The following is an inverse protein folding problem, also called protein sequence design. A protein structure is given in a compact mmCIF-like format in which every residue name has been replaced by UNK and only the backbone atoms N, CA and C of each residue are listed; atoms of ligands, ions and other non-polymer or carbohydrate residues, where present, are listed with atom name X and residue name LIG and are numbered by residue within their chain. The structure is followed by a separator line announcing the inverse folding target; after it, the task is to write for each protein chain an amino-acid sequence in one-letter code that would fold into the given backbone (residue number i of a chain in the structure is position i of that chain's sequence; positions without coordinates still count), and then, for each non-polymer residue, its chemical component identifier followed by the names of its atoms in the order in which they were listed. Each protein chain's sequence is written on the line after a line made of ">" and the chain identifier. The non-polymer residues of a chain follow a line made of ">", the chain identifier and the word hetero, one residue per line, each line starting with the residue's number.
data_IF_366301830624
#
_entry.id   IF_366301830624
#
_cell.length_a   1.000
_cell.length_b   1.000
_cell.length_c   1.000
_cell.angle_alpha   90.00
_cell.angle_beta   90.00
_cell.angle_gamma   90.00
#
_symmetry.space_group_name_H-M   'P 1'
#
loop_
_entity.id
_entity.type
_entity.pdbx_description
1 polymer ?
#
# COMPACT_ATOMS: atom_id res chain seq x y z
N UNK A 1 36.37 6.92 24.41
CA UNK A 1 35.13 5.61 24.35
C UNK A 1 33.95 7.35 25.27
N UNK A 2 32.80 6.81 24.48
CA UNK A 2 31.75 7.72 24.27
C UNK A 2 31.05 7.79 23.03
N UNK A 3 31.02 7.92 22.44
CA UNK A 3 30.03 7.87 20.99
C UNK A 3 29.51 6.91 19.65
N UNK A 4 29.61 5.88 20.63
CA UNK A 4 28.88 4.54 20.49
C UNK A 4 27.52 4.28 20.40
N UNK A 5 27.09 5.20 20.80
CA UNK A 5 25.51 4.50 21.66
C UNK A 5 24.10 6.04 20.98
N UNK A 6 24.69 6.31 19.39
CA UNK A 6 23.29 7.23 19.35
C UNK A 6 22.96 6.51 17.72
N UNK A 7 23.48 5.42 17.03
CA UNK A 7 22.97 4.50 16.24
C UNK A 7 22.16 3.98 16.30
N UNK A 8 21.51 3.23 17.28
CA UNK A 8 20.60 2.10 17.93
C UNK A 8 19.18 1.94 18.24
N UNK A 9 19.06 3.78 18.17
CA UNK A 9 17.96 4.09 18.14
C UNK A 9 16.87 4.47 17.00
N UNK A 10 17.51 4.33 16.02
CA UNK A 10 16.46 4.26 14.58
C UNK A 10 16.29 3.63 13.44
N UNK A 11 15.83 2.35 14.62
CA UNK A 11 15.98 1.33 13.83
C UNK A 11 14.90 0.51 14.33
N UNK A 12 14.45 0.90 15.91
CA UNK A 12 13.01 0.29 16.63
C UNK A 12 11.96 1.06 16.18
N UNK A 13 11.60 1.98 15.35
CA UNK A 13 10.44 3.02 14.46
C UNK A 13 9.92 1.76 13.57
N UNK A 14 10.46 1.17 12.72
CA UNK A 14 9.97 0.65 11.64
C UNK A 14 9.49 -0.75 11.89
N UNK A 15 9.66 -1.64 12.95
CA UNK A 15 9.08 -2.72 13.12
C UNK A 15 7.85 -2.50 13.85
N UNK A 16 7.42 -1.70 13.96
CA UNK A 16 5.58 -1.44 14.85
C UNK A 16 4.65 -1.00 12.89
N UNK A 17 4.41 -2.46 13.16
CA UNK A 17 3.34 -2.76 11.62
C UNK A 17 3.15 -3.33 10.39
N UNK A 18 3.89 -4.48 10.75
CA UNK A 18 3.53 -5.56 10.05
C UNK A 18 2.23 -6.17 11.13
N UNK A 19 1.58 -5.79 10.84
CA UNK A 19 0.13 -6.21 12.40
C UNK A 19 -0.26 -7.43 11.90
N UNK A 20 0.32 -8.13 12.77
CA UNK A 20 0.21 -10.15 12.03
C UNK A 20 -1.45 -10.12 11.71
N UNK A 21 -1.30 -10.84 10.83
CA UNK A 21 -2.94 -11.27 10.01
C UNK A 21 -2.98 -12.29 11.26
N UNK A 22 -4.63 -12.06 11.49
CA UNK A 22 -4.98 -12.79 12.73
C UNK A 22 -6.31 -14.13 12.26
N UNK A 23 -6.91 -13.23 11.18
CA UNK A 23 -7.73 -13.92 10.38
C UNK A 23 -8.75 -13.25 9.03
N UNK A 24 -9.13 -13.76 8.58
CA UNK A 24 -9.19 -13.44 7.08
C UNK A 24 -11.10 -13.53 7.07
N UNK A 25 -12.09 -12.17 6.64
CA UNK A 25 -13.46 -12.59 5.97
C UNK A 25 -13.40 -12.08 4.94
N UNK A 26 -14.81 -12.85 4.20
CA UNK A 26 -14.60 -12.42 2.91
C UNK A 26 -16.30 -11.68 2.49
N UNK A 27 -16.43 -11.02 1.83
CA UNK A 27 -17.60 -10.12 1.61
C UNK A 27 -17.52 -9.81 0.13
N UNK A 28 -19.56 -10.00 0.00
CA UNK A 28 -19.83 -10.07 -1.87
C UNK A 28 -18.78 -8.48 -2.21
N UNK A 29 -19.75 -7.43 -1.31
CA UNK A 29 -19.45 -5.86 -1.82
C UNK A 29 -19.13 -5.25 -0.75
N UNK A 30 -18.61 -3.71 -1.05
CA UNK A 30 -18.26 -2.46 -0.08
C UNK A 30 -19.32 -2.49 1.29
N UNK A 31 -20.61 -2.47 0.94
CA UNK A 31 -21.68 -2.63 1.82
C UNK A 31 -21.80 -3.59 2.69
N UNK A 32 -21.48 -4.98 2.25
CA UNK A 32 -21.45 -6.10 2.90
C UNK A 32 -20.24 -6.02 3.87
N UNK A 33 -19.19 -5.59 3.47
CA UNK A 33 -18.05 -4.90 4.65
C UNK A 33 -18.48 -4.08 5.32
N UNK A 34 -18.95 -2.74 5.03
CA UNK A 34 -18.98 -1.84 6.03
C UNK A 34 -19.86 -2.25 7.06
N UNK A 35 -21.20 -3.21 6.44
CA UNK A 35 -21.60 -4.03 7.51
C UNK A 35 -21.75 -5.24 8.48
N UNK A 36 -20.29 -5.41 7.85
CA UNK A 36 -19.91 -6.72 8.58
C UNK A 36 -20.79 -8.02 8.46
N UNK A 37 -20.98 -8.09 7.25
CA UNK A 37 -21.97 -8.87 6.48
C UNK A 37 -21.07 -10.37 5.57
N UNK A 38 -20.69 -10.96 6.39
CA UNK A 38 -19.38 -11.89 6.19
C UNK A 38 -20.32 -12.88 5.45
N UNK A 39 -19.73 -13.55 3.74
CA UNK A 39 -19.79 -14.22 3.18
C UNK A 39 -19.27 -15.93 3.52
N UNK A 40 -19.56 -16.65 3.18
CA UNK A 40 -18.83 -18.24 3.50
C UNK A 40 -17.49 -18.19 2.80
N UNK A 41 -16.68 -18.65 3.05
CA UNK A 41 -15.39 -19.26 2.01
C UNK A 41 -15.63 -20.22 1.15
N UNK A 42 -16.79 -21.08 1.24
CA UNK A 42 -17.10 -21.63 0.29
C UNK A 42 -17.74 -20.93 -1.48
N UNK A 43 -18.67 -19.94 -0.67
CA UNK A 43 -19.36 -19.17 -1.69
C UNK A 43 -18.27 -18.29 -2.75
N UNK A 44 -16.97 -17.88 -2.60
CA UNK A 44 -15.77 -17.20 -2.89
C UNK A 44 -15.74 -17.52 -4.47
N UNK A 45 -15.93 -19.42 -4.28
CA UNK A 45 -15.14 -20.03 -5.58
C UNK A 45 -15.85 -19.45 -7.16
N UNK A 46 -15.56 -18.73 -7.83
CA UNK A 46 -15.90 -18.32 -9.23
C UNK A 46 -16.49 -16.84 -9.02
N UNK A 47 -16.41 -16.40 -8.46
CA UNK A 47 -17.56 -15.06 -7.95
C UNK A 47 -16.09 -13.74 -7.45
N UNK A 48 -16.49 -12.95 -7.75
CA UNK A 48 -16.08 -11.55 -7.27
C UNK A 48 -16.07 -11.09 -6.15
N UNK A 49 -15.55 -11.41 -5.24
CA UNK A 49 -15.34 -10.69 -4.25
C UNK A 49 -14.30 -9.93 -3.25
N UNK A 50 -14.66 -9.38 -2.18
CA UNK A 50 -13.84 -8.90 -1.45
C UNK A 50 -13.17 -9.71 -0.34
N UNK A 51 -11.82 -9.58 -0.23
CA UNK A 51 -11.14 -10.52 0.80
C UNK A 51 -10.44 -9.22 2.17
N UNK A 52 -10.79 -9.42 3.12
CA UNK A 52 -10.44 -9.03 3.98
C UNK A 52 -9.41 -9.72 5.22
N UNK A 53 -8.50 -9.22 5.33
CA UNK A 53 -7.32 -9.86 6.61
C UNK A 53 -7.74 -8.89 7.81
N UNK A 54 -7.42 -9.50 9.07
CA UNK A 54 -7.92 -8.41 10.05
C UNK A 54 -6.46 -8.74 11.27
N UNK A 55 -6.08 -7.80 12.33
CA UNK A 55 -5.34 -8.02 13.33
C UNK A 55 -6.46 -8.74 14.30
N UNK A 56 -5.17 -8.78 15.59
CA UNK A 56 -5.64 -9.61 16.90
C UNK A 56 -7.27 -8.58 17.44
N UNK A 57 -6.88 -7.09 17.29
CA UNK A 57 -7.98 -6.32 17.20
C UNK A 57 -9.22 -6.58 16.98
N UNK A 58 -9.60 -7.33 15.87
CA UNK A 58 -10.53 -7.64 14.74
C UNK A 58 -10.22 -5.70 14.06
N UNK A 59 -9.28 -5.54 13.27
CA UNK A 59 -9.23 -4.17 13.12
C UNK A 59 -8.78 -4.63 11.51
N UNK A 60 -9.35 -4.24 10.35
CA UNK A 60 -9.51 -4.50 9.31
C UNK A 60 -7.66 -3.97 8.81
N UNK A 61 -7.10 -4.79 8.07
CA UNK A 61 -5.12 -4.59 7.58
C UNK A 61 -4.94 -4.25 6.40
N UNK A 62 -6.01 -5.56 5.70
CA UNK A 62 -5.52 -5.45 4.02
C UNK A 62 -6.71 -5.95 3.53
N UNK A 63 -7.82 -5.00 2.88
CA UNK A 63 -8.51 -5.49 1.69
C UNK A 63 -8.33 -5.55 0.51
N UNK A 64 -9.04 -6.53 -0.56
CA UNK A 64 -8.79 -6.64 -1.31
C UNK A 64 -9.82 -7.24 -2.26
N UNK A 65 -9.87 -6.26 -3.41
CA UNK A 65 -10.82 -6.52 -4.79
C UNK A 65 -10.62 -8.11 -5.59
N UNK A 66 -10.93 -9.27 -5.01
CA UNK A 66 -10.56 -10.30 -5.96
C UNK A 66 -11.34 -10.54 -6.86
N UNK A 67 -11.00 -10.94 -8.23
CA UNK A 67 -11.77 -11.47 -9.23
C UNK A 67 -12.03 -12.78 -9.37
N UNK A 68 -13.03 -13.24 -10.22
CA UNK A 68 -13.60 -14.50 -9.96
C UNK A 68 -12.18 -15.91 -10.09
N UNK A 69 -10.60 -15.17 -10.45
CA UNK A 69 -10.33 -16.15 -11.33
C UNK A 69 -8.72 -15.40 -9.72
N UNK A 70 -9.22 -15.15 -8.45
CA UNK A 70 -8.68 -15.51 -7.82
C UNK A 70 -7.35 -14.79 -7.46
N UNK A 71 -7.51 -13.32 -8.27
CA UNK A 71 -6.81 -12.57 -8.39
C UNK A 71 -7.03 -10.80 -7.44
N UNK A 72 -6.19 -10.33 -7.37
CA UNK A 72 -6.43 -8.60 -6.39
C UNK A 72 -6.14 -7.97 -7.66
N UNK A 73 -7.36 -7.07 -8.18
CA UNK A 73 -7.54 -6.25 -8.72
C UNK A 73 -7.16 -4.89 -7.91
N UNK A 74 -7.46 -4.49 -6.97
CA UNK A 74 -6.94 -3.61 -6.22
C UNK A 74 -6.73 -3.91 -5.08
N UNK A 75 -6.42 -3.01 -4.04
CA UNK A 75 -6.13 -3.74 -2.75
C UNK A 75 -5.54 -2.01 -1.95
N UNK A 76 -6.58 -2.17 -0.35
CA UNK A 76 -6.05 -1.10 0.75
C UNK A 76 -5.76 -1.53 1.81
N UNK A 77 -4.49 -0.93 1.45
CA UNK A 77 -3.80 -0.98 3.38
C UNK A 77 -4.42 -0.12 4.14
N UNK A 78 -4.31 -0.59 5.89
CA UNK A 78 -4.84 0.70 6.50
C UNK A 78 -3.73 0.35 7.72
N UNK A 79 -3.55 1.27 8.26
CA UNK A 79 -3.01 1.83 9.44
C UNK A 79 -3.48 2.26 10.35
N UNK A 80 -3.12 1.83 11.67
CA UNK A 80 -3.61 2.66 12.94
C UNK A 80 -2.48 3.37 13.52
N UNK A 81 -3.20 4.38 14.60
CA UNK A 81 -2.16 4.69 16.01
C UNK A 81 -2.31 3.93 16.89
N UNK A 82 -1.01 4.48 18.06
CA UNK A 82 -1.63 3.65 19.00
C UNK A 82 -2.34 3.25 19.87
N UNK A 83 -3.42 4.28 19.88
CA UNK A 83 -4.77 4.20 20.29
C UNK A 83 -5.64 3.10 19.68
N UNK A 84 -5.37 3.20 18.24
CA UNK A 84 -6.09 2.33 17.48
C UNK A 84 -7.07 2.64 16.14
N UNK A 85 -6.98 4.28 16.54
CA UNK A 85 -7.43 4.96 15.55
C UNK A 85 -6.81 4.52 13.80
N UNK A 86 -8.11 4.93 12.70
CA UNK A 86 -7.64 4.63 11.90
C UNK A 86 -6.64 5.74 11.50
N UNK A 87 -5.08 5.92 11.11
CA UNK A 87 -4.13 6.72 10.66
C UNK A 87 -4.15 7.05 9.17
N UNK A 88 -4.46 5.85 8.82
CA UNK A 88 -3.63 6.27 7.27
C UNK A 88 -4.71 5.08 6.35
N UNK A 89 -4.42 5.02 5.25
CA UNK A 89 -4.81 4.04 4.45
C UNK A 89 -4.54 4.11 2.65
N UNK A 90 -3.35 3.53 2.17
CA UNK A 90 -2.83 2.63 1.23
C UNK A 90 -3.77 2.02 0.01
N UNK A 91 -4.02 2.88 -1.06
CA UNK A 91 -5.01 2.15 -2.11
C UNK A 91 -3.90 2.18 -3.29
N UNK A 92 -4.00 0.67 -3.45
CA UNK A 92 -2.70 0.30 -4.83
C UNK A 92 -3.96 -0.57 -5.79
N UNK A 93 -3.69 -0.31 -7.11
CA UNK A 93 -3.62 -1.18 -8.22
C UNK A 93 -3.40 -2.18 -8.36
N UNK A 94 -4.04 -3.15 -9.30
CA UNK A 94 -3.21 -4.35 -9.84
C UNK A 94 -1.59 -3.95 -9.78
N UNK A 95 -1.27 -5.40 -9.76
CA UNK A 95 0.35 -5.01 -9.71
C UNK A 95 1.57 -4.67 -8.91
N UNK A 96 0.07 -3.84 -7.35
CA UNK A 96 0.52 -3.31 -6.41
C UNK A 96 1.39 -1.82 -7.02
N UNK A 97 0.68 -1.52 -7.88
CA UNK A 97 1.49 0.69 -8.19
C UNK A 97 0.04 1.07 -7.43
N UNK A 98 1.08 1.89 -6.75
CA UNK A 98 0.32 2.89 -6.14
C UNK A 98 -0.45 3.99 -6.51
N UNK A 99 -1.64 4.21 -6.26
CA UNK A 99 -2.55 4.65 -6.80
C UNK A 99 -2.94 6.09 -5.75
N UNK A 100 -3.00 6.13 -4.40
CA UNK A 100 -3.47 7.00 -3.74
C UNK A 100 -3.27 6.56 -2.45
N UNK A 101 -2.63 7.47 -1.55
CA UNK A 101 -2.63 7.83 0.07
C UNK A 101 -3.39 8.69 0.99
N UNK A 102 -4.16 8.22 1.92
CA UNK A 102 -5.22 8.96 2.78
C UNK A 102 -4.72 8.66 4.02
N UNK A 103 -3.80 10.24 4.79
CA UNK A 103 -3.97 10.44 6.04
C UNK A 103 -4.94 11.31 6.36
N UNK A 104 -5.16 10.82 7.90
CA UNK A 104 -6.35 11.19 9.09
C UNK A 104 -5.76 12.10 9.62
N UNK A 105 -6.15 13.14 10.46
CA UNK A 105 -5.50 13.84 11.25
C UNK A 105 -5.12 15.36 10.75
N UNK A 106 -5.10 16.42 12.02
CA UNK A 106 -4.58 17.86 11.94
C UNK A 106 -2.77 17.92 11.84
N UNK A 107 -2.09 16.80 12.12
CA UNK A 107 -1.03 16.92 12.60
C UNK A 107 -0.12 16.64 10.98
N UNK A 108 -0.75 16.25 9.90
CA UNK A 108 -0.70 15.57 8.48
C UNK A 108 0.78 16.85 8.45
N UNK A 109 1.92 17.13 8.12
CA UNK A 109 2.71 17.97 7.52
C UNK A 109 2.33 18.84 6.50
N UNK A 110 2.24 18.04 5.32
CA UNK A 110 1.90 19.10 4.36
C UNK A 110 0.41 20.09 4.91
N UNK A 111 -0.30 19.29 5.12
CA UNK A 111 -1.93 20.17 5.40
C UNK A 111 -1.33 21.17 6.55
N UNK A 112 -0.48 20.70 7.58
CA UNK A 112 0.14 21.58 8.93
C UNK A 112 0.66 22.90 8.08
N UNK A 113 1.46 23.09 6.96
CA UNK A 113 2.13 23.46 6.05
C UNK A 113 1.38 24.64 5.16
N UNK A 114 0.48 23.76 4.35
CA UNK A 114 -0.57 24.22 3.25
C UNK A 114 -1.40 25.65 4.39
N UNK A 115 -2.03 24.79 5.65
CA UNK A 115 -3.12 25.88 6.38
C UNK A 115 -2.10 27.04 6.98
N UNK A 116 -0.62 26.89 6.74
CA UNK A 116 -0.17 28.79 7.51
C UNK A 116 0.00 29.34 6.66
N UNK A 117 0.21 29.14 5.50
CA UNK A 117 -0.11 30.02 4.24
C UNK A 117 -1.46 30.41 3.71
N UNK A 118 -2.67 29.63 3.72
CA UNK A 118 -4.05 29.53 3.52
C UNK A 118 -4.44 30.57 4.49
N UNK A 119 -4.12 29.99 5.83
CA UNK A 119 -5.14 31.44 7.17
C UNK A 119 -3.96 32.31 7.46
N UNK A 120 -4.39 33.30 8.27
CA UNK A 120 -3.88 34.14 8.77
C UNK A 120 -4.07 33.45 10.31
N UNK A 121 -2.20 33.69 11.08
CA UNK A 121 -1.80 33.16 12.44
C UNK A 121 -3.06 33.03 13.14
N UNK A 122 -4.02 34.32 13.37
CA UNK A 122 -5.26 34.62 14.19
C UNK A 122 -6.59 33.79 13.50
N UNK A 123 -6.53 32.92 12.81
CA UNK A 123 -7.28 31.84 12.80
C UNK A 123 -7.11 30.52 13.55
N UNK A 124 -8.29 30.56 13.91
CA UNK A 124 -8.73 29.53 15.26
C UNK A 124 -9.68 28.54 14.95
N UNK A 125 -8.93 27.60 14.08
CA UNK A 125 -10.01 26.35 13.50
C UNK A 125 -9.41 24.93 14.22
N UNK A 126 -10.39 24.36 14.13
CA UNK A 126 -9.98 23.01 14.49
C UNK A 126 -9.24 22.23 13.42
N UNK A 127 -8.44 21.42 13.64
CA UNK A 127 -8.61 20.70 12.21
C UNK A 127 -8.13 19.16 12.24
N UNK A 128 -8.83 18.60 13.51
CA UNK A 128 -9.04 17.77 14.08
C UNK A 128 -9.71 16.86 12.57
N UNK A 129 -9.26 15.53 12.79
CA UNK A 129 -10.00 14.33 11.68
C UNK A 129 -10.02 14.91 10.32
N UNK A 130 -9.20 15.82 9.56
CA UNK A 130 -9.17 16.15 8.14
C UNK A 130 -8.70 15.03 7.75
N UNK A 131 -8.25 15.04 6.58
CA UNK A 131 -8.14 14.35 5.37
C UNK A 131 -6.82 15.21 4.56
N UNK A 132 -5.87 14.30 4.11
CA UNK A 132 -4.83 14.85 3.36
C UNK A 132 -4.74 13.43 2.43
N UNK A 133 -4.96 13.79 0.86
CA UNK A 133 -4.89 12.51 0.33
C UNK A 133 -3.94 12.63 -0.94
N UNK A 134 -3.11 11.60 -1.12
CA UNK A 134 -1.70 11.52 -1.50
C UNK A 134 -1.96 11.01 -3.21
N UNK A 135 -1.97 11.62 -4.24
CA UNK A 135 -2.29 10.89 -5.37
C UNK A 135 -1.17 10.72 -6.39
N UNK A 136 -1.25 9.75 -6.99
CA UNK A 136 -0.02 8.82 -7.38
C UNK A 136 -0.01 9.23 -8.77
N UNK A 137 0.89 9.19 -9.53
CA UNK A 137 0.83 9.26 -11.10
C UNK A 137 1.12 7.77 -11.88
N UNK A 138 0.81 7.56 -13.03
CA UNK A 138 0.67 6.29 -13.38
C UNK A 138 2.75 6.04 -13.40
N UNK A 139 3.25 7.17 -12.78
CA UNK A 139 4.71 6.99 -13.09
C UNK A 139 5.13 6.31 -11.71
N UNK A 140 3.98 6.10 -10.34
CA UNK A 140 4.32 6.12 -8.82
C UNK A 140 5.09 7.21 -8.61
N UNK A 141 5.02 8.37 -9.23
CA UNK A 141 5.59 9.97 -9.09
C UNK A 141 4.26 10.61 -8.24
N UNK A 142 4.33 11.36 -7.02
CA UNK A 142 3.54 12.29 -6.12
C UNK A 142 2.87 13.25 -7.30
N UNK A 143 1.62 12.90 -7.82
CA UNK A 143 0.98 14.11 -8.74
C UNK A 143 0.28 15.12 -8.03
N UNK A 144 -0.06 15.41 -6.76
CA UNK A 144 -1.00 15.87 -6.13
C UNK A 144 -1.11 15.28 -4.60
N UNK A 145 -1.51 16.78 -3.82
CA UNK A 145 -2.44 16.50 -2.18
C UNK A 145 -3.50 17.18 -2.31
N UNK A 146 -3.99 16.73 -1.86
CA UNK A 146 -5.64 17.36 -1.83
C UNK A 146 -5.92 17.45 -0.50
N UNK A 147 -6.38 18.24 0.37
CA UNK A 147 -6.78 18.69 1.18
C UNK A 147 -8.44 18.46 1.83
N UNK A 148 -8.60 17.64 2.82
CA UNK A 148 -10.12 17.99 2.91
C UNK A 148 -10.73 18.13 4.52
N UNK A 149 -11.83 19.02 4.66
CA UNK A 149 -12.06 18.81 6.47
C UNK A 149 -12.75 18.04 6.29
N UNK A 150 -13.46 17.65 7.73
CA UNK A 150 -13.99 16.37 8.55
C UNK A 150 -15.49 16.18 7.79
N UNK A 151 -16.19 17.25 7.61
CA UNK A 151 -17.17 17.38 6.58
C UNK A 151 -17.06 16.93 4.89
N UNK A 152 -15.80 16.62 4.78
CA UNK A 152 -15.54 16.46 3.32
C UNK A 152 -15.38 17.41 2.07
N UNK A 153 -14.88 18.39 2.93
CA UNK A 153 -15.42 19.68 1.52
C UNK A 153 -13.72 19.91 1.47
N UNK A 154 -13.74 20.03 0.33
CA UNK A 154 -12.68 19.89 -0.08
C UNK A 154 -11.80 21.97 -0.27
N UNK A 155 -10.86 21.80 0.32
CA UNK A 155 -10.13 23.34 0.81
C UNK A 155 -9.26 23.58 -0.02
N UNK A 156 -8.66 22.58 -0.84
CA UNK A 156 -6.79 23.50 -1.45
C UNK A 156 -6.20 22.25 -1.68
N UNK A 157 -5.18 22.38 -2.76
CA UNK A 157 -4.47 21.27 -2.82
C UNK A 157 -3.04 21.96 -3.25
N UNK A 158 -1.93 21.00 -3.42
CA UNK A 158 -0.78 21.17 -3.97
C UNK A 158 -0.09 20.34 -4.93
N UNK A 159 0.45 20.85 -6.07
CA UNK A 159 0.18 19.64 -7.77
C UNK A 159 1.99 19.74 -7.98
N UNK A 160 2.16 18.70 -8.41
CA UNK A 160 3.73 18.80 -8.86
C UNK A 160 3.98 18.28 -10.19
N UNK A 161 5.01 18.93 -10.64
CA UNK A 161 4.80 18.36 -11.66
C UNK A 161 6.83 17.60 -11.82
N UNK A 162 7.25 17.20 -13.05
CA UNK A 162 8.09 16.15 -12.55
C UNK A 162 9.13 16.87 -14.42
N UNK A 163 10.37 16.93 -14.09
CA UNK A 163 11.14 16.79 -15.77
C UNK A 163 11.67 15.14 -16.03
N UNK A 164 12.44 15.15 -16.81
CA UNK A 164 12.12 13.76 -18.06
C UNK A 164 13.21 12.98 -17.00
N UNK A 165 14.00 13.53 -16.24
CA UNK A 165 14.75 12.34 -15.31
C UNK A 165 14.15 12.28 -14.13
N UNK A 166 12.67 12.78 -13.95
CA UNK A 166 12.17 12.36 -12.81
C UNK A 166 12.40 13.27 -11.45
N UNK A 167 12.79 14.14 -11.35
CA UNK A 167 12.91 15.27 -10.62
C UNK A 167 12.18 16.27 -10.58
N UNK A 168 11.60 16.23 -9.31
CA UNK A 168 10.36 18.00 -9.10
C UNK A 168 10.84 19.13 -9.99
N UNK A 169 10.02 19.43 -10.71
CA UNK A 169 10.60 20.99 -11.37
C UNK A 169 9.80 22.01 -10.78
N UNK A 170 8.65 21.73 -10.49
CA UNK A 170 7.48 22.55 -10.05
C UNK A 170 6.47 22.16 -8.93
N UNK A 171 6.30 22.81 -8.18
CA UNK A 171 5.06 23.04 -7.32
C UNK A 171 4.24 24.05 -7.28
N UNK A 172 2.87 23.74 -7.17
CA UNK A 172 2.18 24.77 -6.92
C UNK A 172 1.06 24.40 -6.07
N UNK A 173 0.57 25.45 -5.47
CA UNK A 173 -0.36 25.30 -4.09
C UNK A 173 -1.39 26.57 -4.35
N UNK A 174 -2.58 25.34 -4.23
CA UNK A 174 -3.87 26.41 -4.70
C UNK A 174 -5.17 26.32 -3.35
N UNK A 175 -5.36 27.31 -3.41
CA UNK A 175 -6.82 27.41 -2.69
C UNK A 175 -7.77 27.36 -3.41
N UNK A 176 -8.51 26.41 -2.76
CA UNK A 176 -9.92 25.73 -3.52
C UNK A 176 -11.23 26.01 -3.12
N UNK A 177 -12.74 26.64 -3.12
CA UNK A 177 -12.79 26.41 -4.87
C UNK A 177 -12.41 27.34 -5.85
N UNK A 178 -11.69 28.90 -5.57
CA UNK A 178 -11.53 29.52 -5.92
C UNK A 178 -10.40 29.70 -6.90
N UNK A 179 -9.71 28.15 -6.68
CA UNK A 179 -8.60 27.85 -7.67
C UNK A 179 -7.40 29.71 -7.16
N UNK A 180 -7.47 29.86 -6.93
CA UNK A 180 -6.44 30.05 -6.15
C UNK A 180 -4.97 30.24 -5.75
N UNK A 181 -3.76 30.99 -6.41
CA UNK A 181 -2.79 30.26 -6.56
C UNK A 181 -2.10 31.22 -4.92
N UNK A 182 -1.86 30.06 -3.50
CA UNK A 182 -1.34 30.89 -2.69
C UNK A 182 0.24 31.03 -2.80
N UNK A 183 0.62 30.35 -3.40
CA UNK A 183 2.77 29.36 -3.68
C UNK A 183 2.43 29.04 -4.58
N UNK A 184 3.94 28.84 -5.25
CA UNK A 184 5.10 28.36 -6.41
C UNK A 184 5.87 28.54 -5.55
N UNK A 185 6.53 26.76 -6.34
CA UNK A 185 7.99 26.45 -6.22
C UNK A 185 8.80 26.30 -7.74
N UNK A 186 9.73 26.40 -7.69
CA UNK A 186 10.47 25.88 -8.60
C UNK A 186 11.87 25.50 -8.55
N UNK A 187 11.97 24.62 -9.09
CA UNK A 187 13.25 23.51 -8.51
C UNK A 187 14.46 23.20 -9.76
N UNK A 188 15.73 23.73 -9.49
CA UNK A 188 16.16 23.36 -10.98
C UNK A 188 17.55 22.37 -9.85
N UNK A 189 18.02 21.49 -10.90
CA UNK A 189 18.53 20.18 -10.18
C UNK A 189 20.12 20.28 -11.78
N UNK A 190 20.47 20.53 -11.14
CA UNK A 190 21.82 20.58 -11.81
C UNK A 190 23.19 18.71 -11.03
N UNK A 191 23.19 18.02 -11.84
CA UNK A 191 23.55 16.48 -11.46
C UNK A 191 25.04 16.85 -11.44
N UNK A 192 25.66 17.31 -12.56
CA UNK A 192 27.04 17.10 -12.70
C UNK A 192 27.92 18.46 -11.66
N UNK A 193 27.14 18.98 -11.23
CA UNK A 193 27.73 19.91 -9.79
C UNK A 193 27.01 19.86 -8.62
N UNK A 194 26.37 18.73 -8.55
CA UNK A 194 25.55 18.48 -7.28
C UNK A 194 24.62 19.42 -6.72
N UNK A 195 24.44 20.65 -7.48
CA UNK A 195 23.74 21.82 -6.92
C UNK A 195 21.69 21.36 -7.54
N UNK A 196 21.04 22.01 -6.43
CA UNK A 196 19.91 21.88 -6.13
C UNK A 196 19.76 24.08 -6.08
N UNK A 197 18.77 24.20 -6.62
CA UNK A 197 18.55 25.87 -6.95
C UNK A 197 16.60 25.43 -6.62
N UNK A 198 15.99 26.18 -5.82
CA UNK A 198 14.68 26.69 -5.32
C UNK A 198 14.08 28.09 -5.29
N UNK A 199 13.45 28.25 -5.82
CA UNK A 199 12.79 29.52 -6.20
C UNK A 199 11.32 29.54 -5.74
N UNK A 200 11.21 30.35 -4.95
CA UNK A 200 9.83 30.47 -4.39
C UNK A 200 9.23 31.69 -4.67
N UNK A 201 7.82 31.95 -4.79
CA UNK A 201 6.80 33.29 -5.67
C UNK A 201 5.78 32.67 -4.15
N UNK A 202 5.43 34.12 -4.39
CA UNK A 202 4.08 34.60 -3.42
C UNK A 202 2.66 34.50 -5.08
N UNK A 203 1.88 34.72 -3.69
CA UNK A 203 0.57 34.54 -4.25
C UNK A 203 0.33 35.48 -5.63
N UNK A 204 1.22 36.58 -5.41
CA UNK A 204 0.89 37.50 -6.92
C UNK A 204 2.15 37.12 -7.88
N UNK A 205 2.99 36.49 -7.94
CA UNK A 205 4.28 35.69 -8.67
C UNK A 205 5.22 36.48 -8.37
N UNK A 206 5.73 37.26 -7.17
CA UNK A 206 7.04 38.14 -7.07
C UNK A 206 7.67 37.13 -6.12
N UNK A 207 8.69 37.08 -7.10
CA UNK A 207 10.12 36.25 -6.26
C UNK A 207 10.09 36.54 -4.97
N UNK A 208 9.68 35.44 -3.62
CA UNK A 208 10.40 35.95 -2.09
C UNK A 208 11.41 35.25 -1.46
N UNK A 209 12.22 33.86 -2.30
CA UNK A 209 13.48 33.69 -1.54
C UNK A 209 13.39 32.50 -3.18
N UNK A 210 15.22 32.71 -2.90
CA UNK A 210 15.67 31.63 -3.80
C UNK A 210 16.91 31.33 -3.02
N UNK A 211 17.05 30.22 -3.05
CA UNK A 211 18.24 29.05 -2.49
C UNK A 211 19.15 28.27 -3.23
N UNK A 212 19.83 27.92 -3.00
CA UNK A 212 21.10 27.19 -3.88
C UNK A 212 22.31 26.28 -2.81
N UNK A 213 21.68 25.13 -2.89
CA UNK A 213 22.27 23.92 -1.96
C UNK A 213 23.21 23.06 -2.91
N UNK A 214 24.49 23.42 -2.04
CA UNK A 214 25.55 22.39 -2.86
C UNK A 214 25.91 21.55 -2.28
N UNK A 215 26.34 19.86 -3.07
CA UNK A 215 26.33 18.74 -1.99
C UNK A 215 25.31 18.22 -1.52
N UNK A 216 24.32 18.29 -2.11
CA UNK A 216 23.06 17.30 -2.18
C UNK A 216 23.65 16.16 -1.80
N UNK A 217 23.72 14.87 -0.97
CA UNK A 217 24.20 14.02 -1.17
C UNK A 217 23.51 12.92 -2.43
N UNK A 218 24.29 11.95 -3.15
CA UNK A 218 23.76 11.65 -4.22
C UNK A 218 22.35 10.62 -4.20
N UNK A 219 22.54 9.71 -2.57
CA UNK A 219 21.68 8.99 -1.91
C UNK A 219 20.51 10.03 -1.50
N UNK A 220 20.72 10.96 -1.51
CA UNK A 220 19.67 11.55 -0.64
C UNK A 220 19.68 12.92 -1.41
N UNK A 221 19.91 12.50 -2.73
CA UNK A 221 19.04 13.75 -3.86
C UNK A 221 17.23 13.29 -4.30
N UNK A 222 17.03 13.94 -3.12
CA UNK A 222 15.08 13.33 -2.57
C UNK A 222 14.62 13.46 -4.12
N UNK A 223 13.65 12.54 -4.56
CA UNK A 223 12.58 11.90 -5.75
C UNK A 223 11.23 12.78 -4.61
N UNK A 224 11.24 13.09 -3.43
CA UNK A 224 10.15 13.85 -2.87
C UNK A 224 10.23 15.03 -2.55
N UNK A 225 9.21 16.25 -2.58
CA UNK A 225 9.26 17.51 -1.87
C UNK A 225 9.96 17.37 -0.19
N UNK A 226 10.44 18.32 0.36
CA UNK A 226 10.57 18.01 2.01
C UNK A 226 9.06 19.01 2.44
N UNK A 227 8.44 18.79 3.71
CA UNK A 227 7.40 19.13 4.68
C UNK A 227 8.43 20.08 5.22
N UNK A 228 8.03 21.86 5.33
CA UNK A 228 8.79 22.53 5.93
C UNK A 228 8.46 23.55 6.96
N UNK A 229 7.79 23.10 8.27
CA UNK A 229 8.72 23.32 9.47
C UNK A 229 9.21 22.05 10.27
N UNK A 230 10.52 21.37 10.15
CA UNK A 230 10.78 20.88 10.90
C UNK A 230 11.19 18.99 9.06
N UNK A 231 11.74 18.90 9.10
CA UNK A 231 12.48 18.07 8.20
C UNK A 231 12.37 16.70 8.97
N UNK A 232 10.97 15.98 9.05
CA UNK A 232 10.39 15.27 9.39
C UNK A 232 9.67 14.64 8.13
N UNK A 233 10.08 13.43 7.05
CA UNK A 233 9.38 12.68 6.29
C UNK A 233 7.79 12.53 6.80
N UNK A 234 6.93 13.23 6.66
CA UNK A 234 5.32 12.45 6.85
C UNK A 234 5.62 10.91 7.03
N UNK A 235 4.60 10.14 7.77
CA UNK A 235 4.68 8.86 7.60
C UNK A 235 4.02 8.55 6.33
N UNK A 236 3.18 9.40 5.37
CA UNK A 236 2.64 9.35 4.12
C UNK A 236 3.93 9.04 3.03
N UNK A 237 4.86 9.81 3.07
CA UNK A 237 6.14 9.83 2.13
C UNK A 237 7.26 8.74 2.73
N UNK A 238 6.83 8.46 4.06
CA UNK A 238 7.49 7.12 4.50
C UNK A 238 6.79 5.80 4.08
N UNK A 239 6.06 5.47 3.25
CA UNK A 239 4.78 4.72 2.89
C UNK A 239 4.97 4.81 1.34
N UNK A 240 5.06 5.89 0.87
CA UNK A 240 5.20 5.80 -0.25
C UNK A 240 6.68 5.65 -0.96
N UNK A 241 7.63 6.02 -0.05
CA UNK A 241 8.93 5.62 -0.65
C UNK A 241 9.33 4.13 -0.05
N UNK A 242 8.66 3.73 0.72
CA UNK A 242 8.74 2.06 1.32
C UNK A 242 8.20 1.13 0.12
N UNK A 243 6.53 1.49 -0.20
CA UNK A 243 6.20 1.33 -1.56
C UNK A 243 6.91 1.22 -2.78
N UNK A 244 7.88 2.35 -3.04
CA UNK A 244 8.66 2.15 -4.29
C UNK A 244 10.33 1.49 -4.04
N UNK A 245 10.45 1.39 -2.75
CA UNK A 245 12.11 1.02 -2.39
C UNK A 245 11.94 -0.51 -2.30
N UNK A 246 10.82 -0.41 -1.51
CA UNK A 246 10.44 -1.90 -1.38
C UNK A 246 9.30 -2.52 -2.06
N UNK A 247 9.87 -3.66 -3.22
CA UNK A 247 8.99 -4.30 -3.40
C UNK A 247 8.05 -4.70 -2.24
N UNK A 248 7.28 -4.97 -2.34
CA UNK A 248 6.45 -6.04 -1.15
C UNK A 248 6.92 -7.48 -1.43
N UNK A 249 8.39 -7.59 -1.08
CA UNK A 249 8.65 -9.17 -0.43
C UNK A 249 7.56 -8.96 0.46
N UNK A 250 6.37 -10.01 0.10
CA UNK A 250 5.61 -10.77 1.03
C UNK A 250 6.01 -11.22 2.24
N UNK A 251 5.85 -10.59 2.84
CA UNK A 251 6.17 -11.57 4.14
C UNK A 251 5.75 -12.26 4.57
N UNK A 252 4.68 -12.59 3.96
CA UNK A 252 4.32 -14.63 3.87
C UNK A 252 4.21 -14.39 2.10
N UNK A 253 4.61 -14.98 0.94
CA UNK A 253 4.12 -15.94 0.09
C UNK A 253 2.61 -16.31 0.36
N UNK A 254 2.24 -15.87 -0.52
CA UNK A 254 0.32 -16.94 -0.43
C UNK A 254 0.60 -17.94 0.06
N UNK A 255 -0.03 -18.34 1.48
CA UNK A 255 -0.05 -19.51 2.36
C UNK A 255 -0.36 -20.24 1.47
N UNK A 256 0.45 -20.99 0.69
CA UNK A 256 -0.53 -22.17 -0.31
C UNK A 256 0.10 -23.31 0.96
N UNK A 257 -1.39 -23.94 2.14
CA UNK A 257 -0.93 -24.92 2.83
C UNK A 257 0.15 -26.26 2.25
N UNK A 258 0.93 -26.23 3.34
CA UNK A 258 2.10 -27.96 2.96
C UNK A 258 0.99 -28.25 3.94
N UNK A 259 0.54 -29.08 2.84
CA UNK A 259 -0.17 -30.66 3.22
C UNK A 259 1.02 -31.37 3.74
N UNK A 260 0.58 -32.10 4.62
CA UNK A 260 2.14 -33.14 4.46
C UNK A 260 2.21 -34.22 3.17
N UNK A 261 0.82 -34.36 2.44
CA UNK A 261 0.90 -35.27 1.50
C UNK A 261 0.04 -34.75 0.02
N UNK A 262 0.16 -35.18 -1.03
CA UNK A 262 -0.15 -34.55 -2.04
C UNK A 262 -2.10 -34.93 -1.75
N UNK A 263 -2.73 -34.00 -2.72
CA UNK A 263 -4.30 -34.09 -2.51
C UNK A 263 -4.96 -34.87 -4.15
N UNK A 264 -5.64 -36.14 -3.85
CA UNK A 264 -6.51 -36.48 -5.27
C UNK A 264 -7.55 -35.88 -5.06
N UNK A 265 -7.94 -34.86 -6.21
CA UNK A 265 -9.67 -34.67 -6.44
C UNK A 265 -9.91 -35.34 -7.38
N UNK A 266 -10.91 -36.23 -6.93
CA UNK A 266 -12.05 -36.66 -8.10
C UNK A 266 -12.96 -36.00 -8.82
N UNK A 267 -13.52 -36.27 -9.96
CA UNK A 267 -14.81 -35.63 -10.45
C UNK A 267 -16.24 -35.54 -9.77
N UNK A 268 -16.37 -36.16 -8.83
CA UNK A 268 -17.36 -35.94 -7.81
C UNK A 268 -16.77 -34.79 -6.58
N UNK A 269 -15.76 -34.39 -6.63
CA UNK A 269 -15.81 -32.80 -5.49
C UNK A 269 -14.68 -33.67 -4.34
N UNK A 270 -14.70 -35.05 -4.13
CA UNK A 270 -13.99 -35.58 -2.68
C UNK A 270 -12.43 -35.14 -3.06
N UNK A 271 -11.52 -34.77 -1.67
CA UNK A 271 -10.37 -34.83 -1.95
C UNK A 271 -9.99 -35.96 -0.56
N UNK A 272 -8.82 -36.68 -1.04
CA UNK A 272 -8.05 -38.02 -0.30
C UNK A 272 -6.74 -37.76 -0.58
N UNK A 273 -5.92 -37.34 0.44
CA UNK A 273 -4.81 -37.10 0.69
C UNK A 273 -3.84 -38.68 0.16
N UNK A 274 -2.77 -38.20 -0.49
CA UNK A 274 -2.30 -39.59 -0.91
C UNK A 274 -0.58 -38.88 -0.89
N UNK A 275 0.17 -40.02 -1.14
CA UNK A 275 1.50 -39.84 -1.61
C UNK A 275 1.08 -40.51 -3.30
N UNK A 276 1.46 -38.81 -4.45
CA UNK A 276 1.64 -39.56 -5.83
C UNK A 276 2.70 -40.52 -6.31
N UNK A 277 2.22 -41.49 -7.49
CA UNK A 277 3.64 -42.00 -7.47
C UNK A 277 3.40 -42.06 -9.10
N UNK A 278 2.65 -42.19 -9.78
CA UNK A 278 2.43 -42.21 -11.33
C UNK A 278 1.29 -42.13 -12.24
N UNK A 279 1.33 -42.20 -13.29
CA UNK A 279 -0.12 -42.35 -14.16
C UNK A 279 0.41 -43.68 -15.41
N UNK A 280 -0.05 -44.50 -15.65
CA UNK A 280 -0.16 -45.28 -16.47
C UNK A 280 -1.01 -45.83 -17.09
N UNK A 281 -1.13 -45.97 -18.41
CA UNK A 281 -1.80 -46.87 -18.92
C UNK A 281 -3.82 -46.71 -18.43
N UNK A 282 -3.75 -45.25 -18.00
CA UNK A 282 -5.37 -44.30 -17.57
C UNK A 282 -5.41 -44.69 -16.30
N UNK A 283 -4.34 -45.44 -15.47
CA UNK A 283 -4.76 -45.42 -13.92
C UNK A 283 -3.78 -44.79 -13.05
N UNK A 284 -4.58 -43.82 -12.44
CA UNK A 284 -3.07 -42.98 -11.31
C UNK A 284 -3.28 -43.82 -9.56
N UNK A 285 -1.80 -44.42 -9.91
CA UNK A 285 -1.27 -45.27 -8.94
C UNK A 285 -0.68 -43.80 -8.03
N UNK A 286 -1.00 -44.93 -6.46
CA UNK A 286 -0.57 -43.30 -5.22
C UNK A 286 -0.67 -44.53 -4.00
N UNK A 287 0.10 -43.72 -2.81
CA UNK A 287 -0.41 -44.53 -1.68
C UNK A 287 -0.98 -43.51 -0.51
N UNK A 288 -1.96 -44.32 0.22
CA UNK A 288 -2.51 -43.09 1.20
C UNK A 288 -1.05 -42.70 2.10
N UNK A 289 -2.00 -41.66 3.60
CA UNK A 289 -0.88 -41.22 4.32
C UNK A 289 -0.51 -42.41 5.32
N UNK A 290 0.82 -43.19 4.94
CA UNK A 290 1.39 -43.92 6.17
C UNK A 290 0.87 -45.44 5.40
N UNK A 291 0.56 -45.79 4.53
CA UNK A 291 -0.06 -47.27 3.62
C UNK A 291 1.00 -47.72 2.71
N UNK A 292 1.51 -48.75 2.89
CA UNK A 292 2.34 -49.36 2.76
C UNK A 292 2.03 -50.08 0.67
N UNK A 293 0.96 -50.09 0.77
CA UNK A 293 0.25 -50.54 -0.82
C UNK A 293 -0.10 -49.52 -1.51
N UNK A 294 0.88 -49.85 -3.12
CA UNK A 294 0.08 -49.17 -3.82
C UNK A 294 -1.20 -49.42 -4.59
N UNK A 295 -2.08 -48.20 -4.42
CA UNK A 295 -3.77 -48.37 -4.72
C UNK A 295 -3.78 -47.52 -6.15
N UNK A 296 -4.59 -48.45 -6.65
CA UNK A 296 -4.46 -47.43 -8.13
C UNK A 296 -6.42 -47.05 -7.99
N UNK A 297 -6.70 -45.76 -8.97
CA UNK A 297 -7.93 -45.29 -9.33
C UNK A 297 -7.46 -45.07 -10.84
N UNK A 298 -8.93 -45.04 -11.82
CA UNK A 298 -9.21 -44.95 -12.92
C UNK A 298 -8.97 -43.26 -12.90
N UNK A 299 -8.17 -42.80 -13.93
CA UNK A 299 -7.74 -41.45 -14.79
C UNK A 299 -9.18 -40.42 -14.61
N UNK A 300 -9.98 -41.32 -15.15
CA UNK A 300 -11.11 -40.91 -15.87
C UNK A 300 -12.11 -40.32 -14.46
N UNK A 301 -11.94 -41.04 -13.59
CA UNK A 301 -12.41 -40.48 -12.22
C UNK A 301 -12.10 -39.16 -11.07
N UNK A 302 -10.38 -39.33 -11.56
CA UNK A 302 -9.33 -37.79 -11.52
C UNK A 302 -9.98 -36.99 -11.88
N UNK A 303 -9.83 -35.53 -11.36
CA UNK A 303 -10.71 -34.22 -11.75
C UNK A 303 -8.85 -33.51 -11.49
N UNK A 304 -7.67 -33.72 -10.69
CA UNK A 304 -6.64 -33.29 -10.65
C UNK A 304 -5.86 -34.00 -9.21
N UNK A 305 -4.34 -33.86 -9.39
CA UNK A 305 -3.72 -34.24 -8.44
C UNK A 305 -2.85 -32.73 -7.96
N UNK A 306 -3.04 -32.47 -7.04
CA UNK A 306 -2.41 -31.07 -6.28
C UNK A 306 -1.10 -31.70 -5.49
N UNK A 307 0.07 -31.42 -5.51
CA UNK A 307 1.12 -31.94 -4.85
C UNK A 307 0.83 -30.98 -3.49
N UNK A 308 1.54 -31.70 -2.56
CA UNK A 308 2.13 -31.15 -1.19
C UNK A 308 2.03 -29.78 -1.06
N UNK A 309 2.93 -29.30 -2.05
CA UNK A 309 3.23 -27.65 -2.22
C UNK A 309 1.94 -26.87 -3.36
N UNK A 310 1.20 -27.38 -3.58
CA UNK A 310 0.21 -26.66 -3.95
C UNK A 310 0.10 -26.87 -5.38
N UNK A 311 0.88 -27.41 -6.79
CA UNK A 311 1.11 -27.45 -7.68
C UNK A 311 0.23 -28.51 -8.06
N UNK A 312 -0.34 -28.25 -9.38
CA UNK A 312 -1.02 -29.63 -9.98
C UNK A 312 -0.23 -30.22 -10.95
N UNK A 313 0.15 -31.35 -10.94
CA UNK A 313 1.09 -32.38 -10.94
C UNK A 313 0.21 -33.40 -11.92
N UNK A 314 -1.19 -33.66 -11.62
CA UNK A 314 -2.14 -33.85 -13.17
C UNK A 314 -3.32 -33.38 -13.11
N UNK A 315 -3.13 -33.12 -14.42
CA UNK A 315 -5.00 -31.99 -14.96
C UNK A 315 -6.00 -32.49 -14.83
#
# INVERSE_FOLDING_TARGET
>A
MMRLFCCIILVIGFLYSQEKIAFIKYYENDRDFLGDKAMLATDRRGEDHIQVSYNEKKQAIIKEWMNQYGQATKREIFSYDNEGRLHSRAILKKENKPDKIITYGGNEPWGLEFRKYLYDENTKMSYDSQRSQFQMSSTNQLEKIEFYTVDNQFYGSISFTYDRLGFVNNEVWIKEPENHIIRRFKYQYDIMAEVKQIWEYNKSGNLISNQTLKHAPADELYKTPPPRTGNMLSEAGLIIEELRTKRMIDLNPAFIPVTLWDQLITKNGNRVDIDFISVDKNLLKFKEPNGKEILSISADRVNSVVSRFGEIIYP
#
